data_IF_386117147550
#
_entry.id   IF_386117147550
#
_cell.length_a   1.000
_cell.length_b   1.000
_cell.length_c   1.000
_cell.angle_alpha   90.00
_cell.angle_beta   90.00
_cell.angle_gamma   90.00
#
_symmetry.space_group_name_H-M   'P 1'
#
loop_
_entity.id
_entity.type
_entity.pdbx_description
1 polymer ?
#
# COMPACT_ATOMS: atom_id res chain seq x y z
N UNK A 1 17.82 -30.18 0.81
CA UNK A 1 17.96 -30.01 2.96
C UNK A 1 18.16 -28.69 2.69
N UNK A 2 17.37 -27.39 3.22
CA UNK A 2 18.06 -26.33 3.90
C UNK A 2 17.18 -25.99 4.82
N UNK A 3 18.23 -26.38 6.23
CA UNK A 3 17.81 -26.39 7.72
C UNK A 3 17.16 -24.70 7.90
N UNK A 4 15.97 -24.50 8.13
CA UNK A 4 15.03 -23.08 8.97
C UNK A 4 15.75 -23.62 10.07
N UNK A 5 17.05 -23.49 10.81
CA UNK A 5 17.40 -23.59 12.35
C UNK A 5 16.42 -22.03 12.56
N UNK A 6 15.40 -22.21 13.54
CA UNK A 6 15.05 -20.89 14.47
C UNK A 6 16.41 -20.22 14.59
N UNK A 7 16.72 -19.00 13.64
CA UNK A 7 18.04 -18.39 14.54
C UNK A 7 17.43 -17.61 15.68
N UNK A 8 17.86 -18.29 16.99
CA UNK A 8 17.17 -17.78 17.99
C UNK A 8 17.96 -16.07 18.51
N UNK A 9 17.28 -15.34 18.76
CA UNK A 9 17.61 -13.47 18.84
C UNK A 9 18.79 -13.88 20.47
N UNK A 10 19.29 -12.76 19.62
CA UNK A 10 20.12 -12.53 21.31
C UNK A 10 19.19 -11.62 22.41
N UNK A 11 19.65 -12.00 23.57
CA UNK A 11 18.90 -11.64 24.68
C UNK A 11 18.46 -10.05 24.62
N UNK A 12 19.06 -9.34 23.94
CA UNK A 12 18.59 -8.02 24.00
C UNK A 12 19.28 -7.12 22.56
N UNK A 13 18.88 -6.05 21.87
CA UNK A 13 18.88 -5.66 20.69
C UNK A 13 20.40 -4.81 20.68
N UNK A 14 21.23 -4.99 19.71
CA UNK A 14 22.14 -4.09 19.42
C UNK A 14 21.99 -3.35 18.63
N UNK A 15 23.19 -2.12 18.42
CA UNK A 15 22.48 -0.80 17.98
C UNK A 15 23.10 -1.63 16.38
N UNK A 16 21.63 -1.49 15.51
CA UNK A 16 21.97 -2.07 14.32
C UNK A 16 21.10 -3.14 13.92
N UNK A 17 20.05 -3.69 15.08
CA UNK A 17 19.11 -4.58 14.99
C UNK A 17 17.87 -3.91 14.62
N UNK A 18 17.40 -4.29 12.87
CA UNK A 18 15.93 -3.79 12.47
C UNK A 18 15.20 -5.08 12.49
N UNK A 19 13.74 -4.87 12.32
CA UNK A 19 13.18 -6.03 12.54
C UNK A 19 11.82 -5.14 11.08
N UNK A 20 11.75 -6.05 10.36
CA UNK A 20 10.31 -5.63 9.74
C UNK A 20 9.04 -6.35 10.64
N UNK A 21 8.26 -5.14 10.66
CA UNK A 21 6.90 -6.13 11.30
C UNK A 21 5.90 -5.70 10.51
N UNK A 22 4.76 -6.87 10.72
CA UNK A 22 3.41 -6.56 10.09
C UNK A 22 2.28 -5.23 11.41
N UNK A 23 2.14 -4.39 10.87
CA UNK A 23 1.21 -3.94 12.02
C UNK A 23 -0.51 -3.89 11.12
N UNK A 24 -0.95 -3.36 11.74
CA UNK A 24 -2.72 -3.37 11.11
C UNK A 24 -2.72 -2.50 10.15
N UNK A 25 -1.67 -1.72 9.83
CA UNK A 25 -1.67 -0.91 9.04
C UNK A 25 -0.98 -1.21 7.51
N UNK A 26 -0.49 -2.51 7.86
CA UNK A 26 0.91 -2.83 6.56
C UNK A 26 2.10 -3.55 7.25
N UNK A 27 3.26 -3.60 6.71
CA UNK A 27 4.36 -3.91 7.41
C UNK A 27 5.25 -2.37 7.46
N UNK A 28 5.78 -2.32 8.55
CA UNK A 28 7.06 -1.28 9.23
C UNK A 28 8.77 -1.60 9.58
N UNK A 29 9.29 -0.67 9.16
CA UNK A 29 10.79 -1.24 9.68
C UNK A 29 11.06 -0.44 11.17
N UNK A 30 11.19 -1.35 12.35
CA UNK A 30 11.46 -1.02 13.80
C UNK A 30 12.57 -1.36 13.74
N UNK A 31 12.95 -0.68 14.97
CA UNK A 31 14.12 -1.59 15.58
C UNK A 31 14.09 -2.52 16.67
N UNK A 32 14.65 -3.03 17.02
CA UNK A 32 14.64 -4.64 17.82
C UNK A 32 15.22 -4.15 19.51
N UNK A 33 14.34 -4.28 19.88
CA UNK A 33 15.01 -4.14 21.35
C UNK A 33 15.37 -5.41 22.50
N UNK A 34 14.27 -6.32 22.10
CA UNK A 34 14.43 -7.63 22.85
C UNK A 34 13.36 -8.59 22.81
N UNK A 35 13.18 -9.74 23.09
CA UNK A 35 12.28 -10.39 23.19
C UNK A 35 12.07 -11.21 24.74
N UNK A 36 10.70 -11.29 24.96
CA UNK A 36 10.13 -11.31 26.14
C UNK A 36 8.69 -12.02 26.24
N UNK A 37 8.95 -13.21 26.50
CA UNK A 37 7.99 -14.50 26.99
C UNK A 37 8.05 -14.79 25.92
N UNK A 38 8.18 -15.10 24.82
CA UNK A 38 7.97 -14.93 23.48
C UNK A 38 7.29 -14.10 22.62
N UNK A 39 7.35 -12.75 23.41
CA UNK A 39 6.78 -11.81 22.30
C UNK A 39 7.95 -11.02 22.05
N UNK A 40 8.10 -10.13 20.92
CA UNK A 40 9.17 -9.08 20.35
C UNK A 40 8.69 -8.08 21.03
N UNK A 41 9.77 -7.51 21.74
CA UNK A 41 9.32 -5.72 21.96
C UNK A 41 10.69 -5.15 21.14
N UNK A 42 9.61 -3.93 20.29
CA UNK A 42 10.44 -3.11 19.15
C UNK A 42 9.81 -1.37 19.06
N UNK A 43 10.63 -1.01 18.75
CA UNK A 43 10.85 1.18 19.08
C UNK A 43 10.48 1.32 17.38
N UNK A 44 9.46 1.36 17.11
CA UNK A 44 9.15 2.40 16.38
C UNK A 44 9.46 3.76 16.17
N UNK A 45 9.50 4.40 14.76
CA UNK A 45 10.53 5.49 14.23
C UNK A 45 9.85 6.67 15.21
N UNK A 46 8.69 6.61 15.67
CA UNK A 46 8.21 7.61 16.76
C UNK A 46 8.68 7.38 18.29
N UNK A 47 9.60 6.62 18.38
CA UNK A 47 9.99 5.89 19.49
C UNK A 47 9.18 5.66 20.70
N UNK A 48 7.79 4.96 20.14
CA UNK A 48 6.75 4.04 20.96
C UNK A 48 7.16 2.75 20.82
N UNK A 49 7.34 2.14 22.13
CA UNK A 49 7.41 0.70 22.32
C UNK A 49 6.19 0.10 21.91
N UNK A 50 6.51 -1.17 21.23
CA UNK A 50 5.46 -2.23 21.54
C UNK A 50 5.81 -3.48 20.96
N UNK A 51 5.40 -4.68 21.98
CA UNK A 51 5.34 -6.15 21.61
C UNK A 51 4.37 -6.42 20.97
N UNK A 52 4.81 -7.32 20.55
CA UNK A 52 4.34 -8.57 18.84
C UNK A 52 4.89 -9.48 19.36
N UNK A 53 3.59 -10.46 18.36
CA UNK A 53 3.48 -11.90 18.57
C UNK A 53 4.81 -12.63 17.71
N UNK A 54 5.43 -13.44 17.21
CA UNK A 54 6.39 -13.90 16.48
C UNK A 54 5.79 -14.25 14.95
N UNK A 55 4.57 -14.25 15.01
CA UNK A 55 3.73 -14.58 13.66
C UNK A 55 3.47 -13.18 13.09
N UNK A 56 3.58 -11.90 13.81
CA UNK A 56 3.83 -10.39 12.88
C UNK A 56 5.20 -10.18 12.75
N UNK A 57 6.45 -10.91 13.21
CA UNK A 57 7.54 -10.27 11.84
C UNK A 57 8.18 -11.17 10.67
N UNK A 58 8.36 -10.19 9.87
CA UNK A 58 8.39 -10.85 8.15
C UNK A 58 9.71 -11.09 8.26
N UNK A 59 10.47 -9.93 8.81
CA UNK A 59 11.85 -10.09 8.67
C UNK A 59 13.32 -9.67 9.84
N UNK A 60 14.36 -10.39 9.84
CA UNK A 60 15.49 -9.84 11.18
C UNK A 60 16.19 -9.25 10.00
N UNK A 61 16.88 -8.16 10.18
CA UNK A 61 18.06 -7.70 8.93
C UNK A 61 19.06 -6.92 10.02
N UNK A 62 20.33 -7.01 10.28
CA UNK A 62 20.83 -6.29 10.59
C UNK A 62 21.89 -4.67 9.37
N UNK A 63 21.77 -4.46 9.86
CA UNK A 63 21.66 -2.87 9.24
C UNK A 63 22.69 -1.66 9.96
N UNK A 64 23.09 -1.18 9.33
CA UNK A 64 24.07 0.41 9.82
C UNK A 64 22.77 1.42 8.99
N UNK A 65 22.16 2.22 10.57
CA UNK A 65 21.16 2.92 9.97
C UNK A 65 21.80 4.61 10.60
N UNK A 66 22.57 4.97 9.69
CA UNK A 66 23.10 6.30 10.16
C UNK A 66 22.26 7.48 10.63
N UNK A 67 22.88 8.04 11.70
CA UNK A 67 21.85 8.60 12.42
C UNK A 67 21.33 9.54 11.80
N UNK A 68 21.61 10.60 10.84
CA UNK A 68 21.38 11.34 9.87
C UNK A 68 19.86 10.68 9.12
N UNK A 69 19.50 9.54 8.97
CA UNK A 69 18.45 8.92 7.79
C UNK A 69 17.53 8.68 8.49
N UNK A 70 17.58 8.41 9.75
CA UNK A 70 16.46 7.88 10.73
C UNK A 70 15.52 7.13 9.92
N UNK A 71 14.79 5.57 10.75
CA UNK A 71 14.04 4.80 10.75
C UNK A 71 12.74 5.34 9.67
N UNK A 72 12.12 6.67 10.46
CA UNK A 72 11.41 7.00 9.56
C UNK A 72 11.70 7.42 7.80
N UNK A 73 12.57 7.85 7.50
CA UNK A 73 12.74 8.84 6.43
C UNK A 73 13.03 6.98 5.33
N UNK A 74 14.24 6.13 6.37
CA UNK A 74 14.18 4.93 5.46
C UNK A 74 13.04 3.73 4.94
N UNK A 75 11.97 4.13 6.11
CA UNK A 75 10.81 3.39 5.79
C UNK A 75 9.72 3.93 4.72
N UNK A 76 9.93 5.47 4.42
CA UNK A 76 9.18 5.99 3.45
C UNK A 76 9.84 6.10 2.09
N UNK A 77 11.17 5.44 1.89
CA UNK A 77 12.19 5.33 0.72
C UNK A 77 11.85 3.93 0.33
N UNK A 78 11.99 2.42 1.23
CA UNK A 78 11.51 1.87 1.22
C UNK A 78 10.21 1.12 0.76
N UNK A 79 9.21 1.60 0.78
CA UNK A 79 8.00 1.80 0.67
C UNK A 79 7.69 2.54 -0.83
N UNK A 80 8.43 3.59 -1.13
CA UNK A 80 8.45 4.27 -2.38
C UNK A 80 9.32 2.83 -3.16
N UNK A 81 10.22 2.20 -3.06
CA UNK A 81 10.71 0.87 -3.66
C UNK A 81 9.76 -0.08 -4.04
N UNK A 82 8.82 -0.29 -2.81
CA UNK A 82 8.01 -1.48 -3.11
C UNK A 82 6.87 -1.67 -3.98
N UNK A 83 6.46 -0.02 -3.70
CA UNK A 83 5.44 0.78 -4.45
C UNK A 83 5.52 0.49 -5.73
N UNK A 84 6.53 0.62 -6.56
CA UNK A 84 7.10 0.13 -7.72
C UNK A 84 7.39 -0.84 -8.36
N UNK A 85 7.24 -1.91 -7.46
CA UNK A 85 8.03 -3.10 -7.60
C UNK A 85 6.87 -3.91 -8.45
N UNK A 86 6.78 -4.58 -9.40
CA UNK A 86 5.90 -5.69 -9.93
C UNK A 86 6.13 -7.08 -10.32
N UNK A 87 5.47 -8.08 -9.27
CA UNK A 87 5.86 -9.78 -9.66
C UNK A 87 4.89 -10.31 -10.45
N UNK A 88 4.49 -9.55 -11.41
CA UNK A 88 3.87 -10.08 -12.61
C UNK A 88 4.26 -11.14 -13.34
N UNK A 89 5.51 -10.67 -13.90
CA UNK A 89 6.48 -11.69 -14.79
C UNK A 89 7.09 -12.80 -14.00
N UNK A 90 7.61 -12.45 -12.44
CA UNK A 90 7.51 -13.74 -11.81
C UNK A 90 7.07 -14.92 -11.76
N UNK A 91 5.67 -14.30 -11.55
CA UNK A 91 3.94 -15.03 -11.37
C UNK A 91 4.11 -15.83 -12.45
N UNK A 92 4.15 -14.99 -13.50
CA UNK A 92 3.85 -15.95 -14.93
C UNK A 92 4.86 -17.34 -15.09
N UNK A 93 6.05 -16.74 -14.83
CA UNK A 93 6.64 -18.09 -14.82
C UNK A 93 6.56 -19.24 -13.40
N UNK A 94 5.78 -18.70 -12.55
CA UNK A 94 5.71 -19.90 -11.85
C UNK A 94 4.23 -19.87 -11.25
N UNK A 95 3.32 -19.39 -12.32
CA UNK A 95 1.57 -19.75 -12.12
C UNK A 95 1.33 -21.24 -11.62
N UNK A 96 1.88 -21.85 -12.64
CA UNK A 96 1.33 -22.98 -12.95
C UNK A 96 2.25 -24.52 -11.70
N UNK A 97 3.27 -23.82 -10.67
CA UNK A 97 4.14 -24.56 -10.09
C UNK A 97 3.55 -24.57 -8.71
N UNK A 98 3.64 -25.22 -8.06
CA UNK A 98 3.01 -25.94 -6.50
C UNK A 98 4.33 -25.44 -5.36
N UNK A 99 5.41 -24.78 -6.25
CA UNK A 99 6.75 -24.17 -5.19
C UNK A 99 5.76 -23.11 -4.69
N UNK A 100 6.86 -23.39 -3.55
CA UNK A 100 6.87 -22.56 -2.52
C UNK A 100 8.16 -21.71 -2.24
N UNK A 101 8.14 -20.00 -1.98
CA UNK A 101 9.20 -19.47 -1.79
C UNK A 101 9.75 -19.18 -0.75
N UNK A 102 10.68 -18.89 -0.22
CA UNK A 102 11.40 -17.75 0.48
C UNK A 102 11.04 -16.40 0.22
N UNK A 103 11.00 -15.26 1.00
CA UNK A 103 11.76 -13.88 0.77
C UNK A 103 12.93 -13.71 -0.12
N UNK A 104 13.79 -14.50 0.31
CA UNK A 104 15.05 -14.28 -0.33
C UNK A 104 14.67 -14.71 -1.67
N UNK A 105 14.26 -15.65 -1.70
CA UNK A 105 14.17 -16.40 -3.04
C UNK A 105 13.87 -15.62 -4.18
N UNK A 106 12.17 -15.07 -3.86
CA UNK A 106 11.59 -14.20 -4.49
C UNK A 106 12.51 -12.84 -5.27
N UNK A 107 12.84 -12.16 -3.99
CA UNK A 107 13.88 -11.02 -3.99
C UNK A 107 15.28 -11.29 -5.14
N UNK A 108 15.74 -12.40 -4.64
CA UNK A 108 16.58 -12.99 -5.60
C UNK A 108 16.73 -13.16 -7.12
N UNK A 109 15.68 -14.09 -7.27
CA UNK A 109 14.93 -13.89 -9.03
C UNK A 109 14.16 -12.23 -9.29
N UNK A 110 13.38 -11.66 -8.77
CA UNK A 110 13.20 -10.47 -9.21
C UNK A 110 13.88 -9.57 -9.66
N UNK A 111 15.44 -9.68 -8.89
CA UNK A 111 16.26 -8.41 -9.08
C UNK A 111 17.37 -9.09 -10.13
N UNK A 112 17.18 -10.35 -9.81
CA UNK A 112 18.64 -11.32 -10.45
C UNK A 112 19.84 -10.93 -10.17
N UNK A 113 19.82 -10.78 -8.61
CA UNK A 113 21.07 -10.61 -8.03
C UNK A 113 20.73 -11.13 -6.46
N UNK A 114 22.12 -11.72 -5.69
CA UNK A 114 21.20 -11.46 -4.46
C UNK A 114 21.29 -10.32 -3.95
N UNK A 115 20.05 -10.23 -3.13
CA UNK A 115 19.09 -8.97 -2.79
C UNK A 115 19.99 -8.61 -1.59
N UNK A 116 20.15 -6.67 -1.80
CA UNK A 116 20.62 -5.97 -0.88
C UNK A 116 19.69 -5.91 0.29
N UNK A 117 19.68 -5.97 1.48
CA UNK A 117 19.08 -5.74 2.91
C UNK A 117 17.70 -4.52 2.62
N UNK A 118 18.01 -3.66 1.94
CA UNK A 118 16.84 -2.88 1.39
C UNK A 118 16.01 -3.26 0.18
N UNK A 119 16.50 -3.76 -0.72
CA UNK A 119 15.87 -4.88 -1.80
C UNK A 119 15.10 -6.01 -1.01
N UNK A 120 15.58 -6.68 -0.46
CA UNK A 120 14.66 -7.82 0.36
C UNK A 120 13.57 -7.15 1.21
N UNK A 121 13.90 -6.28 2.04
CA UNK A 121 12.32 -5.35 3.04
C UNK A 121 11.36 -4.66 2.28
N UNK A 122 12.12 -4.27 0.61
CA UNK A 122 11.14 -3.58 -0.15
C UNK A 122 10.21 -4.47 -0.84
N UNK A 123 10.89 -6.05 -1.13
CA UNK A 123 10.03 -7.21 -1.45
C UNK A 123 9.40 -7.58 -0.45
N UNK A 124 9.59 -8.18 0.66
CA UNK A 124 8.28 -8.21 1.43
C UNK A 124 7.83 -7.24 2.03
N UNK A 125 7.82 -5.33 1.72
CA UNK A 125 6.77 -4.79 1.84
C UNK A 125 6.12 -4.90 0.77
N UNK A 126 6.29 -4.92 -0.69
CA UNK A 126 5.32 -5.09 -1.54
C UNK A 126 4.65 -6.54 -1.43
N UNK A 127 4.90 -7.65 -1.18
CA UNK A 127 4.28 -9.11 -1.15
C UNK A 127 2.87 -8.74 -0.06
N UNK A 128 3.25 -8.28 1.21
CA UNK A 128 2.39 -8.32 2.44
C UNK A 128 1.27 -7.25 2.09
N UNK A 129 1.64 -5.66 1.02
CA UNK A 129 0.78 -4.77 1.01
C UNK A 129 -0.07 -4.46 -0.63
N UNK A 130 0.57 -4.67 -1.59
CA UNK A 130 0.48 -4.69 -2.81
C UNK A 130 0.35 -6.07 -3.49
N UNK A 131 0.43 -6.85 -3.39
CA UNK A 131 0.71 -8.20 -4.20
C UNK A 131 -0.52 -8.97 -4.74
N UNK A 132 -1.06 -9.00 -5.86
CA UNK A 132 -1.92 -9.82 -6.11
C UNK A 132 -1.56 -11.62 -6.28
N UNK A 133 -0.40 -11.66 -6.92
CA UNK A 133 0.02 -12.67 -7.75
C UNK A 133 1.06 -13.60 -6.72
N UNK A 134 1.17 -13.12 -5.54
CA UNK A 134 1.77 -14.30 -4.32
C UNK A 134 0.77 -14.13 -2.84
N UNK A 135 0.65 -15.08 -2.17
CA UNK A 135 0.37 -15.08 -0.94
C UNK A 135 0.75 -16.22 0.03
N UNK A 136 1.08 -15.17 0.99
CA UNK A 136 2.05 -15.50 2.56
C UNK A 136 1.19 -17.11 3.01
N UNK A 137 1.74 -17.98 3.25
CA UNK A 137 1.41 -19.15 3.96
C UNK A 137 2.62 -19.88 5.04
N UNK A 138 1.96 -19.57 6.46
CA UNK A 138 3.01 -19.10 7.37
C UNK A 138 4.30 -18.59 7.14
N UNK A 139 5.56 -19.08 6.85
CA UNK A 139 6.44 -18.23 6.24
C UNK A 139 7.30 -18.34 4.83
N UNK A 140 6.31 -19.20 3.72
CA UNK A 140 6.67 -18.76 2.61
C UNK A 140 5.68 -18.21 1.88
N UNK A 141 6.33 -17.94 0.34
CA UNK A 141 4.96 -17.12 -0.23
C UNK A 141 4.92 -18.51 -1.57
N UNK A 142 3.48 -18.57 -1.76
CA UNK A 142 3.27 -19.58 -2.96
C UNK A 142 2.30 -18.42 -4.12
N UNK A 143 2.09 -19.14 -5.66
CA UNK A 143 1.86 -18.26 -6.56
C UNK A 143 0.24 -18.37 -6.15
N UNK A 144 -0.38 -17.15 -6.76
CA UNK A 144 -2.31 -16.95 -6.31
C UNK A 144 -2.23 -17.57 -7.57
N UNK A 145 -3.47 -18.44 -8.23
CA UNK A 145 -3.96 -18.90 -9.02
C UNK A 145 -4.60 -18.02 -10.08
N UNK A 146 -4.63 -18.23 -11.35
CA UNK A 146 -4.88 -17.37 -12.22
C UNK A 146 -6.44 -16.57 -12.31
N UNK A 147 -7.29 -17.23 -11.66
CA UNK A 147 -8.69 -17.06 -11.67
C UNK A 147 -8.74 -16.16 -10.44
N UNK A 148 -7.87 -16.30 -9.71
CA UNK A 148 -7.72 -15.31 -8.28
C UNK A 148 -7.28 -14.28 -8.38
N UNK A 149 -6.17 -14.13 -9.31
CA UNK A 149 -5.63 -12.90 -9.87
C UNK A 149 -6.43 -12.46 -11.33
N UNK A 150 -7.06 -12.57 -12.23
CA UNK A 150 -7.89 -12.10 -13.01
C UNK A 150 -9.14 -11.47 -12.34
N UNK A 151 -9.78 -11.83 -11.33
CA UNK A 151 -10.69 -11.47 -10.48
C UNK A 151 -10.51 -10.66 -9.52
N UNK A 152 -9.18 -10.19 -9.16
CA UNK A 152 -8.79 -9.13 -8.16
C UNK A 152 -8.29 -8.12 -9.35
N UNK A 153 -7.63 -8.38 -10.32
CA UNK A 153 -7.40 -7.44 -11.62
C UNK A 153 -8.78 -6.92 -12.17
N UNK A 154 -10.00 -7.24 -12.64
CA UNK A 154 -11.27 -7.07 -13.01
C UNK A 154 -11.59 -5.96 -12.11
N UNK A 155 -11.42 -6.35 -10.78
CA UNK A 155 -12.06 -5.56 -9.40
C UNK A 155 -11.25 -4.35 -9.30
N UNK A 156 -9.87 -4.30 -9.51
CA UNK A 156 -8.73 -2.95 -9.12
C UNK A 156 -9.42 -2.32 -10.25
N UNK A 157 -9.29 -2.81 -11.88
CA UNK A 157 -10.22 -2.35 -13.34
C UNK A 157 -11.05 -1.21 -12.99
N UNK A 158 -12.20 -2.28 -12.88
CA UNK A 158 -13.74 -1.59 -12.24
C UNK A 158 -13.18 -0.81 -11.30
N UNK A 159 -13.06 -0.61 -10.22
CA UNK A 159 -12.92 0.71 -8.95
C UNK A 159 -12.16 2.01 -9.66
N UNK A 160 -10.88 1.78 -10.74
CA UNK A 160 -10.46 2.83 -11.23
C UNK A 160 -11.56 3.47 -12.39
N UNK A 161 -12.08 2.59 -12.92
CA UNK A 161 -12.34 2.87 -13.93
C UNK A 161 -14.23 4.16 -13.39
N UNK A 162 -14.60 3.34 -11.89
CA UNK A 162 -15.52 3.68 -11.62
C UNK A 162 -15.12 5.40 -10.89
N UNK A 163 -13.57 5.62 -10.42
CA UNK A 163 -13.07 6.59 -9.77
C UNK A 163 -13.24 7.42 -10.69
N UNK A 164 -12.81 7.52 -11.73
CA UNK A 164 -12.68 8.18 -12.93
C UNK A 164 -13.85 8.99 -13.53
N UNK A 165 -14.55 8.06 -13.65
CA UNK A 165 -15.97 8.51 -13.80
C UNK A 165 -16.83 9.49 -12.97
N UNK A 166 -16.49 9.23 -12.01
CA UNK A 166 -16.83 9.86 -10.43
C UNK A 166 -16.24 11.09 -10.42
N UNK A 167 -14.75 11.19 -10.62
CA UNK A 167 -13.92 12.58 -11.10
C UNK A 167 -14.51 13.44 -12.11
N UNK A 168 -14.36 12.61 -13.20
CA UNK A 168 -14.64 13.50 -14.30
C UNK A 168 -16.19 13.91 -14.32
N UNK A 169 -16.76 13.12 -13.60
CA UNK A 169 -18.37 14.34 -13.12
C UNK A 169 -18.43 15.19 -12.38
N UNK A 170 -17.87 14.92 -10.90
CA UNK A 170 -17.27 16.02 -10.24
C UNK A 170 -16.75 17.31 -10.78
N UNK A 171 -15.62 17.28 -11.53
CA UNK A 171 -15.11 18.24 -11.97
C UNK A 171 -15.89 19.18 -13.52
N UNK A 172 -16.79 18.18 -14.09
CA UNK A 172 -17.51 19.33 -14.76
C UNK A 172 -18.88 19.36 -14.01
N UNK A 173 -19.14 19.71 -12.75
CA UNK A 173 -20.37 19.83 -12.24
C UNK A 173 -19.53 20.99 -11.44
N UNK A 174 -18.35 20.92 -10.79
CA UNK A 174 -17.48 22.33 -10.54
C UNK A 174 -17.67 23.41 -11.39
N UNK A 175 -17.17 22.87 -12.56
CA UNK A 175 -17.49 24.25 -14.19
C UNK A 175 -18.98 24.54 -14.21
N UNK A 176 -19.81 23.87 -13.53
CA UNK A 176 -21.71 24.44 -13.84
C UNK A 176 -21.84 23.75 -15.12
N UNK A 177 -20.95 22.68 -15.48
CA UNK A 177 -21.61 21.95 -16.87
C UNK A 177 -22.10 20.47 -16.47
N UNK A 178 -22.52 19.86 -17.99
CA UNK A 178 -22.68 18.35 -17.76
C UNK A 178 -21.66 17.89 -18.61
N UNK A 179 -20.85 16.38 -18.20
CA UNK A 179 -20.26 15.99 -19.11
C UNK A 179 -21.20 15.04 -20.78
N UNK A 180 -20.54 15.62 -21.52
CA UNK A 180 -21.17 15.12 -23.28
C UNK A 180 -19.89 14.76 -24.22
N UNK A 181 -20.03 13.16 -24.10
CA UNK A 181 -21.36 12.82 -24.11
C UNK A 181 -21.28 12.19 -22.69
N UNK A 182 -22.47 12.19 -22.04
CA UNK A 182 -23.08 11.57 -20.54
C UNK A 182 -22.93 10.07 -20.80
N UNK A 183 -22.26 9.42 -20.21
CA UNK A 183 -22.45 7.72 -19.92
C UNK A 183 -23.28 7.47 -19.30
N UNK A 184 -23.64 6.59 -19.38
CA UNK A 184 -25.14 5.67 -18.45
C UNK A 184 -24.47 5.56 -17.06
N UNK A 185 -23.52 5.68 -16.69
CA UNK A 185 -22.64 5.73 -14.87
C UNK A 185 -22.71 6.55 -14.12
N UNK A 186 -22.44 7.60 -15.59
CA UNK A 186 -22.23 9.26 -14.24
C UNK A 186 -23.66 9.68 -14.33
N UNK A 187 -25.05 9.13 -15.38
CA UNK A 187 -26.25 9.57 -15.30
C UNK A 187 -26.76 9.03 -14.35
N UNK A 188 -26.46 7.54 -14.18
CA UNK A 188 -26.58 6.98 -12.74
C UNK A 188 -26.29 7.71 -11.37
N UNK A 189 -24.96 8.30 -11.21
CA UNK A 189 -24.43 9.05 -10.37
C UNK A 189 -25.17 10.39 -10.01
N UNK A 190 -25.64 11.18 -10.90
CA UNK A 190 -26.14 12.00 -11.27
C UNK A 190 -27.74 11.84 -10.43
N UNK A 191 -28.51 10.54 -10.62
CA UNK A 191 -29.70 10.52 -10.34
C UNK A 191 -29.61 10.24 -8.73
N UNK A 192 -28.40 9.27 -8.49
CA UNK A 192 -28.06 9.59 -6.93
C UNK A 192 -28.12 10.82 -5.91
N UNK A 193 -27.12 11.86 -6.49
CA UNK A 193 -26.90 12.93 -6.31
C UNK A 193 -28.42 13.61 -6.20
N UNK A 194 -29.27 13.75 -7.00
CA UNK A 194 -30.84 14.05 -6.75
C UNK A 194 -31.43 13.43 -5.62
N UNK A 195 -31.63 12.22 -5.51
CA UNK A 195 -31.75 11.38 -4.31
C UNK A 195 -31.44 11.90 -3.22
N UNK A 196 -30.53 12.03 -3.20
CA UNK A 196 -29.63 12.58 -1.93
C UNK A 196 -29.47 14.22 -1.90
N UNK A 197 -29.75 14.52 -2.66
CA UNK A 197 -30.47 16.27 -2.10
C UNK A 197 -31.95 15.99 -1.93
N UNK A 198 -32.13 15.26 -2.16
CA UNK A 198 -34.09 15.28 -1.56
C UNK A 198 -34.36 14.47 -0.05
N UNK A 199 -33.36 13.30 -0.61
CA UNK A 199 -34.08 12.47 0.78
C UNK A 199 -32.72 12.36 2.00
N UNK A 200 -31.87 13.39 1.56
CA UNK A 200 -30.48 13.11 2.68
C UNK A 200 -30.17 11.36 2.83
N UNK A 201 -29.89 11.67 3.88
CA UNK A 201 -28.87 10.10 3.79
C UNK A 201 -29.62 8.75 4.22
N UNK A 202 -31.02 9.39 3.92
CA UNK A 202 -32.37 8.40 3.60
C UNK A 202 -32.44 8.07 2.85
N UNK A 203 -31.53 7.70 1.51
CA UNK A 203 -31.65 8.08 0.09
C UNK A 203 -30.90 6.09 0.02
N UNK A 204 -31.29 5.39 -0.10
CA UNK A 204 -30.62 3.88 -0.52
C UNK A 204 -29.34 4.19 -1.17
N UNK A 205 -29.16 4.70 -2.50
CA UNK A 205 -28.15 4.92 -3.08
C UNK A 205 -26.92 6.28 -2.08
N UNK A 206 -27.27 6.98 -1.53
CA UNK A 206 -26.38 8.29 -0.31
C UNK A 206 -25.05 8.11 -0.46
N UNK A 207 -24.34 6.51 -0.43
CA UNK A 207 -23.09 6.57 -0.83
C UNK A 207 -22.27 6.99 -1.69
N UNK A 208 -22.59 6.11 -3.04
CA UNK A 208 -21.84 7.06 -4.17
C UNK A 208 -22.32 8.81 -4.72
N UNK A 209 -23.27 9.17 -3.73
CA UNK A 209 -23.47 10.47 -4.04
C UNK A 209 -22.61 11.64 -3.54
N UNK A 210 -22.01 10.93 -1.70
CA UNK A 210 -21.33 11.64 -1.10
C UNK A 210 -19.92 11.39 -1.39
N UNK A 211 -19.58 10.24 -2.46
CA UNK A 211 -18.43 10.32 -3.36
C UNK A 211 -18.35 11.37 -4.04
N UNK A 212 -19.12 11.60 -4.95
CA UNK A 212 -19.25 12.76 -5.94
C UNK A 212 -19.06 14.15 -5.16
N UNK A 213 -20.01 14.03 -3.87
CA UNK A 213 -19.67 15.61 -3.49
C UNK A 213 -18.62 15.71 -3.07
N UNK A 214 -17.77 14.71 -2.07
CA UNK A 214 -16.74 15.18 -1.92
C UNK A 214 -15.27 15.50 -2.30
N UNK A 215 -15.51 15.06 -3.95
CA UNK A 215 -14.37 15.28 -4.75
C UNK A 215 -14.91 16.47 -5.04
N UNK A 216 -16.25 17.47 -5.34
CA UNK A 216 -16.72 18.71 -5.79
C UNK A 216 -15.53 19.03 -4.35
N UNK A 217 -16.39 19.20 -3.18
CA UNK A 217 -15.80 20.03 -2.15
C UNK A 217 -14.23 20.03 -1.42
N UNK A 218 -13.47 18.73 -2.09
CA UNK A 218 -11.98 18.69 -1.61
C UNK A 218 -11.55 19.54 -2.81
N UNK A 219 -11.86 19.81 -3.77
CA UNK A 219 -11.20 20.57 -4.94
C UNK A 219 -10.30 20.03 -5.51
N UNK A 220 -9.34 19.78 -6.18
CA UNK A 220 -8.05 20.22 -7.11
C UNK A 220 -6.98 21.10 -6.28
N UNK A 221 -6.66 19.64 -5.34
CA UNK A 221 -5.26 21.15 -4.89
C UNK A 221 -4.10 21.55 -5.76
N UNK A 222 -4.33 22.25 -6.62
CA UNK A 222 -3.47 23.65 -7.06
C UNK A 222 -4.10 24.29 -7.95
N UNK A 223 -4.63 25.57 -7.72
CA UNK A 223 -3.82 26.98 -8.39
C UNK A 223 -4.69 28.16 -8.17
N UNK A 224 -4.13 28.61 -7.02
CA UNK A 224 -4.59 29.94 -6.67
C UNK A 224 -3.67 30.85 -5.66
N UNK A 225 -2.57 30.87 -6.88
CA UNK A 225 -1.80 32.00 -6.38
C UNK A 225 -1.44 32.91 -8.00
N UNK A 226 -1.61 34.02 -7.30
CA UNK A 226 -1.87 35.00 -8.59
C UNK A 226 -2.52 35.45 -9.39
N UNK A 227 -3.43 36.18 -9.45
CA UNK A 227 -4.25 37.07 -10.35
C UNK A 227 -5.38 37.91 -8.94
N UNK A 228 -4.43 38.93 -8.42
CA UNK A 228 -4.94 40.00 -8.09
C UNK A 228 -4.02 41.00 -7.70
N UNK A 229 -4.05 42.21 -8.40
CA UNK A 229 -2.94 43.42 -8.28
C UNK A 229 -2.23 43.74 -8.99
N UNK A 230 -2.45 44.24 -10.77
CA UNK A 230 -2.03 45.90 -10.38
C UNK A 230 -3.14 46.06 -11.85
N UNK A 231 -4.23 46.84 -11.60
CA UNK A 231 -4.66 47.94 -12.68
C UNK A 231 -4.90 49.06 -12.15
N UNK A 232 -3.63 50.67 -12.00
CA UNK A 232 -4.36 51.61 -12.21
C UNK A 232 -4.48 52.44 -11.13
N UNK A 233 -3.78 53.47 -10.36
CA UNK A 233 -4.08 55.23 -10.21
C UNK A 233 -2.94 55.55 -9.82
N UNK A 234 -2.77 56.69 -11.10
CA UNK A 234 -2.26 57.55 -11.07
C UNK A 234 -0.56 58.03 -10.06
#
# INVERSE_FOLDING_TARGET
MLNNEHKSLPPTGQDGELVLVLLNKGPVLARYVREHEGAYEIELANKSRVQLPPNRVLLLIVMDVQLAQGIKTLNKELRGLANKMDLRELWNEFKDSQQQFSNEEIANIYFGHLPTPQELIASVMHLETNCIYFYRKDSVYCSADEIEVEKKLADITSRVEKKQLAESLAKSLQAGTIPDPLTAAQKALLNHLRGFAIHGNNYPGYKPALEVIKLIQTGPKKQTAKSLGTVESS
#
